data_IF_486460679461
#
_entry.id   IF_486460679461
#
_cell.length_a   1.000
_cell.length_b   1.000
_cell.length_c   1.000
_cell.angle_alpha   90.00
_cell.angle_beta   90.00
_cell.angle_gamma   90.00
#
_symmetry.space_group_name_H-M   'P 1'
#
loop_
_entity.id
_entity.type
_entity.pdbx_description
1 polymer ?
#
# COMPACT_ATOMS: atom_id res chain seq x y z
N UNK A 1 48.31 -4.63 1.95
CA UNK A 1 47.32 -5.46 1.17
C UNK A 1 46.53 -5.33 0.45
N UNK A 2 47.13 -4.76 -0.95
CA UNK A 2 46.72 -4.04 -2.06
C UNK A 2 45.42 -5.46 -2.54
N UNK A 3 44.38 -5.08 -2.73
CA UNK A 3 43.02 -5.43 -3.19
C UNK A 3 43.47 -6.36 -4.60
N UNK A 4 42.96 -7.39 -4.78
CA UNK A 4 43.41 -8.36 -6.34
C UNK A 4 42.78 -7.37 -7.18
N UNK A 5 43.65 -6.57 -8.38
CA UNK A 5 43.63 -5.60 -9.58
C UNK A 5 42.47 -6.64 -10.75
N UNK A 6 42.12 -7.70 -10.08
CA UNK A 6 41.08 -8.16 -11.32
C UNK A 6 39.95 -8.23 -10.33
N UNK A 7 39.61 -8.37 -9.22
CA UNK A 7 37.90 -7.78 -8.93
C UNK A 7 37.33 -6.31 -9.15
N UNK A 8 38.82 -5.43 -8.94
CA UNK A 8 37.66 -3.92 -9.76
C UNK A 8 37.59 -4.00 -11.11
N UNK A 9 37.98 -4.23 -11.97
CA UNK A 9 37.78 -4.84 -13.24
C UNK A 9 37.09 -5.70 -13.89
N UNK A 10 36.20 -6.33 -13.23
CA UNK A 10 34.93 -7.42 -13.03
C UNK A 10 33.61 -6.26 -13.65
N UNK A 11 33.38 -5.89 -14.82
CA UNK A 11 32.51 -5.03 -15.55
C UNK A 11 31.24 -5.85 -15.09
N UNK A 12 30.16 -5.56 -14.48
CA UNK A 12 29.39 -6.40 -13.53
C UNK A 12 28.42 -6.95 -14.55
N UNK A 13 28.52 -8.20 -14.38
CA UNK A 13 27.88 -9.10 -15.82
C UNK A 13 26.64 -8.58 -16.03
N UNK A 14 25.99 -8.17 -17.32
CA UNK A 14 24.60 -7.85 -17.30
C UNK A 14 23.95 -8.84 -17.48
N UNK A 15 22.82 -8.55 -15.92
CA UNK A 15 22.07 -9.73 -15.63
C UNK A 15 20.87 -9.33 -16.56
N UNK A 16 20.60 -10.14 -17.87
CA UNK A 16 19.66 -10.48 -18.79
C UNK A 16 19.39 -9.28 -19.42
N UNK A 17 20.81 -8.48 -19.91
CA UNK A 17 21.05 -8.24 -20.92
C UNK A 17 21.29 -6.18 -20.72
N UNK A 18 20.74 -5.75 -19.61
CA UNK A 18 20.94 -4.25 -18.29
C UNK A 18 21.92 -4.26 -18.41
N UNK A 19 21.94 -2.76 -18.55
CA UNK A 19 23.46 -2.02 -17.94
C UNK A 19 23.46 -2.18 -16.76
N UNK A 20 24.36 -2.79 -15.42
CA UNK A 20 24.29 -2.59 -14.14
C UNK A 20 23.87 -1.52 -13.75
N UNK A 21 23.87 0.05 -13.63
CA UNK A 21 23.88 0.73 -13.57
C UNK A 21 22.17 1.59 -13.36
N UNK A 22 21.25 0.90 -14.62
CA UNK A 22 20.28 0.91 -14.35
C UNK A 22 19.52 0.04 -13.22
N UNK A 23 19.94 -1.37 -13.19
CA UNK A 23 19.67 -1.99 -11.90
C UNK A 23 19.63 -1.64 -10.34
N UNK A 24 20.73 -0.61 -10.31
CA UNK A 24 21.37 -0.07 -9.24
C UNK A 24 20.29 1.12 -9.16
N UNK A 25 19.56 2.34 -10.13
CA UNK A 25 18.60 2.64 -9.71
C UNK A 25 17.65 2.53 -9.58
N UNK A 26 16.91 0.97 -9.96
CA UNK A 26 15.37 0.31 -10.08
C UNK A 26 15.98 -0.07 -8.33
N UNK A 27 16.74 -0.38 -7.90
CA UNK A 27 17.05 -0.71 -6.27
C UNK A 27 16.75 0.22 -5.62
N UNK A 28 17.45 1.63 -5.81
CA UNK A 28 17.17 2.52 -5.09
C UNK A 28 15.75 3.02 -5.02
N UNK A 29 15.23 3.11 -6.10
CA UNK A 29 13.71 3.44 -6.24
C UNK A 29 13.02 2.63 -5.53
N UNK A 30 13.04 1.53 -5.21
CA UNK A 30 12.05 0.61 -5.62
C UNK A 30 12.78 0.23 -3.18
N UNK A 31 14.00 0.75 -2.97
CA UNK A 31 14.34 0.72 -1.88
C UNK A 31 13.27 2.04 -1.13
N UNK A 32 13.35 3.27 -1.70
CA UNK A 32 12.86 4.36 -1.64
C UNK A 32 11.06 4.26 -1.15
N UNK A 33 10.73 3.84 -2.24
CA UNK A 33 8.95 3.49 -2.40
C UNK A 33 8.96 2.19 -1.26
N UNK A 34 10.01 1.24 -0.83
CA UNK A 34 9.84 0.32 0.23
C UNK A 34 9.60 1.09 1.37
N UNK A 35 10.54 2.00 1.53
CA UNK A 35 10.52 3.45 3.18
C UNK A 35 9.25 4.06 3.07
N UNK A 36 8.43 4.47 2.32
CA UNK A 36 7.46 5.17 2.05
C UNK A 36 6.23 4.53 2.49
N UNK A 37 6.37 3.68 2.14
CA UNK A 37 4.95 2.49 2.46
C UNK A 37 5.76 1.34 3.09
N UNK A 38 5.26 1.41 4.00
CA UNK A 38 5.83 0.05 5.44
C UNK A 38 4.45 -0.13 5.40
N UNK A 39 4.16 -1.29 5.61
CA UNK A 39 2.61 -1.67 5.43
C UNK A 39 2.05 -1.97 7.20
N UNK A 40 1.34 -0.72 7.23
CA UNK A 40 0.88 -0.45 8.73
C UNK A 40 -0.49 -1.69 8.64
N UNK A 41 -0.94 -2.07 9.62
CA UNK A 41 -1.72 -3.46 10.02
C UNK A 41 -3.58 -2.28 9.58
N UNK A 42 -3.93 -3.50 8.61
CA UNK A 42 -5.14 -3.29 7.93
C UNK A 42 -6.55 -3.19 8.98
N UNK A 43 -6.04 -4.15 10.15
CA UNK A 43 -7.07 -4.21 10.84
C UNK A 43 -7.20 -2.37 11.61
N UNK A 44 -5.84 -1.80 12.00
CA UNK A 44 -5.60 -0.39 12.26
C UNK A 44 -6.19 0.48 11.45
N UNK A 45 -5.98 0.25 10.60
CA UNK A 45 -6.77 1.17 9.05
C UNK A 45 -8.14 1.18 9.52
N UNK A 46 -8.84 0.20 9.04
CA UNK A 46 -9.87 -0.49 9.25
C UNK A 46 -10.69 0.63 10.38
N UNK A 47 -10.45 0.75 11.52
CA UNK A 47 -10.87 1.00 13.19
C UNK A 47 -10.71 2.58 13.10
N UNK A 48 -9.91 3.32 11.99
CA UNK A 48 -9.72 4.61 11.32
C UNK A 48 -11.32 5.39 11.55
N UNK A 49 -12.35 5.00 11.01
CA UNK A 49 -13.29 4.97 10.25
C UNK A 49 -14.15 5.35 11.56
N UNK A 50 -14.74 3.91 12.49
CA UNK A 50 -15.43 4.69 13.46
C UNK A 50 -14.42 5.66 14.86
N UNK A 51 -13.69 5.39 14.59
CA UNK A 51 -12.70 6.29 15.50
C UNK A 51 -13.02 7.98 15.27
N UNK A 52 -13.04 7.95 14.11
CA UNK A 52 -13.33 9.45 13.48
C UNK A 52 -14.85 9.38 13.49
N UNK A 53 -15.71 8.57 13.47
CA UNK A 53 -17.50 9.25 13.24
C UNK A 53 -17.48 9.03 15.03
N UNK A 54 -17.63 8.23 15.78
CA UNK A 54 -17.65 8.29 17.13
C UNK A 54 -17.48 9.74 17.76
N UNK A 55 -16.47 10.17 18.31
CA UNK A 55 -16.86 11.56 18.48
C UNK A 55 -17.65 12.86 17.89
N UNK A 56 -17.72 12.45 16.92
CA UNK A 56 -18.92 13.24 15.34
C UNK A 56 -20.04 13.22 16.41
N UNK A 57 -20.02 11.70 16.12
CA UNK A 57 -21.80 11.43 16.94
C UNK A 57 -21.78 11.85 18.32
N UNK A 58 -20.98 11.92 19.21
CA UNK A 58 -20.71 12.48 20.76
C UNK A 58 -21.06 13.65 21.17
N UNK A 59 -20.65 14.45 19.59
CA UNK A 59 -20.71 15.78 19.79
C UNK A 59 -21.78 16.83 20.66
N UNK A 60 -23.21 16.40 20.60
CA UNK A 60 -23.74 17.51 21.56
C UNK A 60 -23.70 17.12 23.21
N UNK A 61 -22.79 15.88 23.27
CA UNK A 61 -22.39 16.01 24.74
C UNK A 61 -20.98 16.60 24.86
N UNK A 62 -20.02 16.39 24.58
CA UNK A 62 -18.28 16.43 24.39
C UNK A 62 -18.22 18.19 23.95
N UNK A 63 -19.48 18.38 23.01
CA UNK A 63 -19.21 19.77 22.84
C UNK A 63 -18.27 20.08 21.30
N UNK A 64 -18.77 20.77 20.14
CA UNK A 64 -18.13 20.68 19.09
C UNK A 64 -16.60 20.80 18.40
N UNK A 65 -15.53 21.52 19.79
CA UNK A 65 -14.69 21.46 19.75
C UNK A 65 -13.97 20.37 20.21
N UNK A 66 -14.04 19.65 21.18
CA UNK A 66 -13.69 18.40 21.53
C UNK A 66 -13.86 16.78 20.66
N UNK A 67 -15.12 17.16 20.12
CA UNK A 67 -15.25 16.43 19.21
C UNK A 67 -14.72 16.28 17.57
N UNK A 68 -13.84 17.56 16.96
CA UNK A 68 -13.44 17.83 16.37
C UNK A 68 -11.92 17.22 16.66
N UNK A 69 -11.39 17.74 17.45
CA UNK A 69 -9.88 17.47 17.71
C UNK A 69 -9.89 15.82 18.10
N UNK A 70 -11.21 15.06 18.78
CA UNK A 70 -10.59 13.31 18.93
C UNK A 70 -10.23 13.22 17.37
N UNK A 71 -11.68 13.36 16.37
CA UNK A 71 -11.76 12.95 15.10
C UNK A 71 -10.32 13.36 14.23
N UNK A 72 -9.94 14.20 14.26
CA UNK A 72 -8.36 14.45 13.96
C UNK A 72 -7.37 13.73 14.49
N UNK A 73 -7.51 14.03 15.99
CA UNK A 73 -6.57 12.70 16.48
C UNK A 73 -6.27 11.42 15.82
N UNK A 74 -7.62 10.48 15.72
CA UNK A 74 -8.06 9.49 15.27
C UNK A 74 -7.49 9.30 13.69
N UNK A 75 -7.92 10.42 12.86
CA UNK A 75 -6.75 10.72 11.37
C UNK A 75 -5.69 10.73 11.60
N UNK A 76 -4.77 11.39 12.68
CA UNK A 76 -3.67 11.61 12.44
C UNK A 76 -3.14 10.12 13.03
N UNK A 77 -3.74 9.38 13.77
CA UNK A 77 -3.21 8.10 14.67
C UNK A 77 -2.54 7.22 13.34
N UNK A 78 -3.05 7.21 12.27
CA UNK A 78 -2.59 6.34 11.22
C UNK A 78 -1.14 6.78 10.99
N UNK A 79 -0.76 7.64 11.17
CA UNK A 79 0.57 8.07 10.57
C UNK A 79 1.65 7.47 12.30
N UNK A 80 1.30 8.14 13.71
CA UNK A 80 1.86 7.41 14.61
C UNK A 80 2.19 5.82 14.53
N UNK A 81 1.07 5.46 14.47
CA UNK A 81 1.56 3.83 15.16
C UNK A 81 2.20 3.09 13.94
N UNK A 82 3.47 2.36 14.58
CA UNK A 82 4.69 1.23 13.82
C UNK A 82 3.82 -0.04 12.77
N UNK A 83 4.09 0.01 12.00
CA UNK A 83 4.11 -1.20 10.97
C UNK A 83 3.94 -2.22 12.33
N UNK A 84 3.09 -3.17 12.53
CA UNK A 84 3.24 -4.11 13.77
C UNK A 84 3.53 -5.34 12.27
N UNK A 85 4.71 -5.65 11.81
CA UNK A 85 4.82 -6.72 11.18
C UNK A 85 5.98 -7.20 10.26
N UNK A 86 6.46 -8.27 10.35
CA UNK A 86 7.86 -8.31 9.03
C UNK A 86 7.51 -8.25 8.14
N UNK A 87 8.39 -7.72 7.13
CA UNK A 87 8.13 -6.71 6.08
C UNK A 87 7.54 -8.66 4.82
N UNK A 88 6.61 -8.43 4.51
CA UNK A 88 5.71 -9.13 3.58
C UNK A 88 6.82 -9.09 2.55
N UNK A 89 7.91 -10.21 2.36
CA UNK A 89 8.46 -10.51 0.96
C UNK A 89 7.80 -11.48 0.06
N UNK A 90 7.16 -11.23 -1.18
CA UNK A 90 6.36 -12.18 -1.86
C UNK A 90 5.00 -11.72 -1.67
N UNK A 91 4.35 -12.05 -2.27
CA UNK A 91 2.69 -12.02 -2.85
C UNK A 91 2.14 -13.20 -2.56
N UNK A 92 2.40 -14.27 -1.48
CA UNK A 92 1.32 -15.26 -1.37
C UNK A 92 0.34 -15.07 -0.52
N UNK A 93 -0.28 -14.22 -0.24
CA UNK A 93 -1.74 -14.00 0.43
C UNK A 93 -2.21 -12.98 -0.40
N UNK A 94 -3.61 -13.33 -0.75
CA UNK A 94 -4.27 -12.39 -1.15
C UNK A 94 -4.15 -10.63 -0.86
N UNK A 95 -4.28 -10.81 0.65
CA UNK A 95 -4.04 -9.26 0.99
C UNK A 95 -2.52 -8.26 0.05
N UNK A 96 -1.90 -9.67 0.73
CA UNK A 96 -0.39 -8.94 -0.09
C UNK A 96 -0.32 -8.56 -1.48
N UNK A 97 -0.95 -9.70 -2.10
CA UNK A 97 -1.44 -9.42 -3.79
C UNK A 97 -2.40 -8.07 -4.15
N UNK A 98 -2.78 -7.52 -3.19
CA UNK A 98 -3.91 -6.47 -2.95
C UNK A 98 -2.97 -5.12 -2.17
N UNK A 99 -2.10 -5.06 -1.84
CA UNK A 99 -1.16 -4.14 -1.26
C UNK A 99 0.21 -3.80 -2.44
N UNK A 100 0.12 -4.84 -3.04
CA UNK A 100 1.63 -4.63 -4.15
C UNK A 100 0.85 -4.07 -5.26
N UNK A 101 -0.48 -4.67 -5.92
CA UNK A 101 -1.27 -4.24 -6.94
C UNK A 101 -1.61 -2.87 -6.65
N UNK A 102 -1.84 -2.13 -5.19
CA UNK A 102 -1.90 -0.71 -5.23
C UNK A 102 -0.88 -0.14 -5.19
N UNK A 103 0.57 -0.60 -4.98
CA UNK A 103 1.61 -0.30 -5.34
C UNK A 103 2.10 -0.13 -6.72
N UNK A 104 1.43 -0.89 -7.60
CA UNK A 104 1.61 -0.69 -9.04
C UNK A 104 0.74 0.39 -9.68
N UNK A 105 -0.41 0.12 -8.93
CA UNK A 105 -1.43 1.55 -9.54
C UNK A 105 -0.93 2.59 -9.43
N UNK A 106 -0.02 3.13 -8.13
CA UNK A 106 0.26 4.18 -7.72
C UNK A 106 1.41 4.89 -8.72
N UNK A 107 2.41 3.45 -8.94
CA UNK A 107 3.30 4.02 -10.36
C UNK A 107 3.25 3.71 -11.36
N UNK A 108 1.82 3.96 -11.97
CA UNK A 108 1.24 4.16 -12.95
C UNK A 108 1.87 5.41 -14.54
N UNK A 109 2.17 6.07 -13.30
CA UNK A 109 3.44 7.30 -14.09
C UNK A 109 4.37 6.85 -14.82
N UNK A 110 4.91 6.16 -13.94
CA UNK A 110 6.05 4.99 -14.44
C UNK A 110 5.70 4.04 -15.89
N UNK A 111 4.78 2.74 -15.13
CA UNK A 111 4.53 1.80 -16.06
C UNK A 111 2.97 1.89 -15.89
N UNK A 112 2.21 1.97 -17.07
CA UNK A 112 1.15 2.40 -17.89
C UNK A 112 0.00 1.17 -17.28
N UNK A 113 -0.99 1.67 -16.29
CA UNK A 113 -1.76 0.05 -15.90
C UNK A 113 -2.68 -0.12 -17.12
N UNK A 114 -3.75 -0.95 -17.18
CA UNK A 114 -4.61 -0.81 -18.16
C UNK A 114 -5.38 0.06 -17.59
N UNK A 115 -6.30 0.76 -18.64
CA UNK A 115 -7.67 1.23 -18.71
C UNK A 115 -8.32 1.23 -17.83
N UNK A 116 -9.13 -0.28 -18.41
CA UNK A 116 -10.04 -0.74 -17.38
C UNK A 116 -10.29 -0.68 -16.16
N UNK A 117 -8.73 -1.44 -15.58
CA UNK A 117 -9.17 -1.41 -14.22
C UNK A 117 -8.48 0.38 -13.37
N UNK A 118 -7.43 0.94 -14.17
CA UNK A 118 -7.30 2.24 -13.27
C UNK A 118 -8.71 3.21 -13.63
N UNK A 119 -9.66 2.94 -14.45
CA UNK A 119 -11.09 3.36 -14.23
C UNK A 119 -11.69 3.15 -13.18
N UNK A 120 -11.79 1.72 -12.76
CA UNK A 120 -13.26 0.97 -11.95
C UNK A 120 -12.11 1.48 -10.46
N UNK A 121 -10.38 1.65 -10.39
CA UNK A 121 -10.09 2.14 -9.22
C UNK A 121 -10.22 3.00 -8.86
N UNK A 122 -10.30 3.80 -10.39
CA UNK A 122 -10.66 5.57 -9.61
C UNK A 122 -12.02 5.67 -9.24
N UNK A 123 -12.95 4.87 -10.00
CA UNK A 123 -14.42 5.13 -9.67
C UNK A 123 -14.47 4.64 -8.07
N UNK A 124 -14.23 3.41 -7.54
CA UNK A 124 -14.29 2.83 -6.43
C UNK A 124 -13.39 3.76 -5.33
N UNK A 125 -12.45 4.65 -5.76
CA UNK A 125 -11.81 5.43 -4.89
C UNK A 125 -12.83 6.72 -4.36
N UNK A 126 -13.71 7.34 -5.81
CA UNK A 126 -14.59 8.62 -5.50
C UNK A 126 -15.86 8.14 -5.06
N UNK A 127 -15.87 6.64 -5.54
CA UNK A 127 -17.60 6.31 -4.53
C UNK A 127 -17.42 6.05 -2.55
N UNK A 128 -15.94 5.78 -2.24
CA UNK A 128 -15.14 5.87 -1.16
C UNK A 128 -15.42 7.12 -0.56
N UNK A 129 -14.77 7.90 -1.02
CA UNK A 129 -14.72 9.58 -0.10
C UNK A 129 -15.97 9.96 -0.46
N UNK A 130 -16.63 9.98 -1.16
CA UNK A 130 -18.27 10.26 -1.02
C UNK A 130 -18.98 9.56 0.79
N UNK A 131 -18.58 8.27 0.32
CA UNK A 131 -19.60 7.94 1.32
C UNK A 131 -18.70 8.14 2.57
N UNK A 132 -17.91 8.26 2.70
CA UNK A 132 -16.71 9.09 4.22
C UNK A 132 -17.52 10.12 4.41
N UNK A 133 -17.40 11.12 3.44
CA UNK A 133 -17.96 12.50 3.31
C UNK A 133 -19.63 12.30 4.29
N UNK A 134 -20.41 11.66 3.34
CA UNK A 134 -21.93 11.30 3.40
C UNK A 134 -21.74 10.71 5.09
N UNK A 135 -21.31 10.26 5.30
CA UNK A 135 -21.05 9.44 7.29
C UNK A 135 -20.46 10.24 7.64
N UNK A 136 -19.73 11.27 7.81
CA UNK A 136 -19.27 12.66 8.25
C UNK A 136 -20.37 13.27 8.54
N UNK A 137 -20.98 14.09 7.64
CA UNK A 137 -21.97 15.02 7.40
C UNK A 137 -23.18 14.32 8.02
N UNK A 138 -23.51 12.88 8.35
CA UNK A 138 -24.28 12.05 8.79
C UNK A 138 -23.97 12.27 10.32
N UNK A 139 -23.36 11.84 10.98
CA UNK A 139 -22.68 11.54 12.37
C UNK A 139 -22.68 12.92 13.53
N UNK A 140 -22.31 14.29 12.50
CA UNK A 140 -22.16 15.80 12.89
C UNK A 140 -24.21 16.07 12.68
N UNK A 141 -24.91 15.49 11.91
CA UNK A 141 -26.50 15.75 12.25
C UNK A 141 -27.16 14.64 12.90
N UNK A 142 -26.58 14.07 13.59
CA UNK A 142 -27.00 12.43 14.30
C UNK A 142 -28.05 12.36 13.73
N UNK A 143 -27.66 11.64 12.64
CA UNK A 143 -28.40 10.75 11.66
C UNK A 143 -27.63 9.48 11.78
N UNK A 144 -28.32 8.94 13.08
CA UNK A 144 -27.15 7.24 12.94
C UNK A 144 -27.35 6.31 11.68
N UNK A 145 -28.81 6.33 11.04
CA UNK A 145 -28.89 5.31 9.76
C UNK A 145 -28.75 5.88 8.55
N UNK A 146 -28.04 7.43 8.91
CA UNK A 146 -27.30 7.44 7.70
C UNK A 146 -26.04 7.77 7.72
N UNK A 147 -25.82 7.75 9.22
CA UNK A 147 -23.92 7.43 9.51
C UNK A 147 -23.16 6.22 9.19
N UNK A 148 -24.39 4.90 9.43
CA UNK A 148 -23.98 3.82 9.18
C UNK A 148 -24.11 2.92 8.07
N UNK A 149 -24.90 3.84 6.93
CA UNK A 149 -25.11 3.61 5.51
C UNK A 149 -23.83 3.83 5.16
N UNK A 150 -23.26 5.46 5.09
CA UNK A 150 -21.98 5.93 4.40
C UNK A 150 -20.79 5.03 5.05
N UNK A 151 -20.97 4.70 6.31
CA UNK A 151 -19.69 3.91 6.72
C UNK A 151 -19.70 2.51 6.12
N UNK A 152 -20.28 1.91 5.37
CA UNK A 152 -21.19 0.52 4.99
C UNK A 152 -20.36 0.71 4.02
N UNK A 153 -21.06 1.43 3.36
CA UNK A 153 -20.75 1.77 1.92
C UNK A 153 -19.03 2.24 1.36
N UNK A 154 -18.74 2.88 2.77
CA UNK A 154 -17.15 3.28 2.58
C UNK A 154 -16.10 1.88 2.41
N UNK A 155 -16.40 1.36 3.52
CA UNK A 155 -15.94 0.00 3.46
C UNK A 155 -16.17 -0.96 2.77
N UNK A 156 -17.28 -1.09 2.23
CA UNK A 156 -17.79 -2.10 0.80
C UNK A 156 -17.21 -2.07 -0.45
N UNK A 157 -16.83 -0.22 -0.44
CA UNK A 157 -16.11 0.48 -1.58
C UNK A 157 -14.35 0.00 -1.28
N UNK A 158 -14.18 0.41 -0.23
CA UNK A 158 -12.72 0.06 -0.23
C UNK A 158 -12.29 -1.52 -0.70
N UNK A 159 -13.51 -2.18 0.13
CA UNK A 159 -13.38 -3.55 0.06
C UNK A 159 -13.20 -4.30 -1.93
N UNK A 160 -13.97 -3.67 -2.21
CA UNK A 160 -14.16 -4.08 -3.58
C UNK A 160 -12.82 -3.43 -4.49
N UNK A 161 -12.15 -2.27 -3.66
CA UNK A 161 -10.86 -2.02 -4.20
C UNK A 161 -9.89 -2.55 -4.34
N UNK A 162 -9.67 -3.28 -3.38
CA UNK A 162 -8.45 -4.82 -3.22
C UNK A 162 -8.93 -5.69 -4.11
N UNK A 163 -9.80 -6.48 -4.56
CA UNK A 163 -10.40 -6.61 -5.55
C UNK A 163 -9.43 -6.36 -6.82
N UNK A 164 -9.87 -5.01 -7.21
CA UNK A 164 -9.62 -4.73 -8.66
C UNK A 164 -7.99 -4.38 -8.41
N UNK A 165 -7.36 -4.36 -7.17
CA UNK A 165 -5.74 -3.74 -6.92
C UNK A 165 -5.03 -5.71 -6.86
N UNK A 166 -5.97 -6.99 -6.84
CA UNK A 166 -5.69 -8.03 -7.09
C UNK A 166 -5.58 -8.32 -8.56
N UNK A 167 -6.21 -7.88 -9.16
CA UNK A 167 -6.50 -8.14 -10.90
C UNK A 167 -5.15 -7.24 -11.38
N UNK A 168 -4.96 -6.36 -10.70
CA UNK A 168 -4.22 -4.98 -11.35
C UNK A 168 -2.57 -5.63 -11.39
N UNK A 169 -2.19 -6.82 -10.09
CA UNK A 169 -1.15 -7.27 -9.78
C UNK A 169 -1.34 -8.94 -10.79
N UNK A 170 -2.18 -9.06 -11.04
CA UNK A 170 -2.50 -10.63 -11.83
C UNK A 170 -1.73 -9.97 -13.17
N UNK A 171 -2.24 -8.91 -13.68
CA UNK A 171 -2.15 -8.42 -14.96
C UNK A 171 -1.05 -7.90 -14.93
N UNK A 172 0.32 -7.24 -14.19
CA UNK A 172 1.38 -6.24 -14.31
C UNK A 172 2.33 -7.25 -13.60
N UNK A 173 1.82 -8.73 -12.98
CA UNK A 173 3.56 -8.90 -12.28
C UNK A 173 4.71 -9.43 -13.36
N UNK A 174 4.55 -9.30 -14.74
CA UNK A 174 5.22 -10.02 -15.97
C UNK A 174 5.57 -8.95 -16.11
N UNK A 175 4.77 -7.48 -16.52
CA UNK A 175 5.30 -6.72 -17.50
C UNK A 175 6.28 -5.57 -17.39
N UNK A 176 7.09 -5.65 -15.78
CA UNK A 176 7.87 -5.13 -15.73
C UNK A 176 9.12 -5.70 -15.00
N UNK A 177 10.67 -5.98 -14.98
CA UNK A 177 11.68 -6.60 -14.43
C UNK A 177 11.51 -6.32 -12.94
N UNK A 178 11.43 -4.97 -12.47
CA UNK A 178 11.27 -4.64 -10.89
C UNK A 178 9.81 -5.19 -10.19
N UNK A 179 9.14 -5.17 -11.04
CA UNK A 179 7.65 -6.03 -10.66
C UNK A 179 8.34 -7.86 -10.27
N UNK A 180 9.24 -8.65 -10.98
CA UNK A 180 9.15 -9.85 -11.17
C UNK A 180 10.41 -9.94 -9.64
N UNK A 181 11.27 -8.83 -9.42
CA UNK A 181 11.81 -8.67 -8.42
C UNK A 181 11.54 -8.70 -6.96
N UNK A 182 9.99 -8.19 -7.00
CA UNK A 182 9.15 -7.95 -5.86
C UNK A 182 8.73 -9.13 -5.49
N UNK A 183 8.55 -10.32 -6.35
CA UNK A 183 7.88 -11.29 -6.14
C UNK A 183 9.14 -12.52 -5.72
N UNK A 184 10.25 -12.62 -5.99
CA UNK A 184 11.37 -13.36 -6.10
C UNK A 184 12.29 -12.93 -4.37
N UNK A 185 12.49 -13.32 -3.47
CA UNK A 185 12.94 -13.54 -2.22
C UNK A 185 13.98 -13.44 -1.96
N UNK A 186 15.01 -12.29 -1.63
CA UNK A 186 16.01 -12.64 -1.86
C UNK A 186 16.90 -13.91 -1.30
N UNK A 187 17.27 -14.71 -2.00
CA UNK A 187 17.76 -16.24 -1.83
C UNK A 187 19.18 -15.35 -1.39
N UNK A 188 19.91 -15.75 0.40
CA UNK A 188 21.13 -15.41 0.29
C UNK A 188 22.13 -16.74 -0.19
N UNK A 189 23.03 -15.86 -1.39
CA UNK A 189 23.66 -17.19 -2.20
C UNK A 189 24.63 -17.24 -1.37
N UNK A 190 25.32 -16.68 -0.11
CA UNK A 190 25.93 -17.90 0.70
C UNK A 190 25.89 -18.40 1.18
N UNK A 191 24.33 -19.27 1.66
CA UNK A 191 23.18 -20.33 2.24
C UNK A 191 23.51 -21.42 1.05
N UNK A 192 23.39 -20.93 -0.28
CA UNK A 192 23.36 -22.29 -1.22
C UNK A 192 24.98 -22.59 -1.61
N UNK A 193 26.05 -21.89 -1.70
CA UNK A 193 27.07 -22.39 -1.42
C UNK A 193 27.18 -22.95 -0.33
N UNK A 194 26.84 -22.93 1.20
CA UNK A 194 27.09 -23.81 1.93
C UNK A 194 26.81 -25.18 2.26
N UNK A 195 25.58 -25.36 1.17
CA UNK A 195 25.37 -26.58 1.17
C UNK A 195 24.96 -27.09 -0.03
N UNK A 196 26.15 -26.94 -0.92
CA UNK A 196 26.80 -27.71 -2.44
C UNK A 196 28.15 -28.14 -2.15
N UNK A 197 28.63 -27.61 -0.93
CA UNK A 197 30.18 -28.19 -0.63
C UNK A 197 30.25 -28.89 0.41
#
# INVERSE_FOLDING_TARGET
MAGDPKLSQMQPRKIGGWDPRHVRHLNTQSAALTRMNKPKNPLVRCLVLPALLAPLWYQPVLGWFWALALSLAAAAWVWVIPPFGKKAIGAQTWLQKAMLGERMWLNRMFVPVPAPYHQKALALLVIGLIAVATAIWAATTNNLPLMLTGGILAYLAKFASLFVMVKVFEHMKNAHPLYKSWRNIPVNDNSLKAKAG
#
